data_IF_750788907068
#
_entry.id   IF_750788907068
#
_cell.length_a   1.000
_cell.length_b   1.000
_cell.length_c   1.000
_cell.angle_alpha   90.00
_cell.angle_beta   90.00
_cell.angle_gamma   90.00
#
_symmetry.space_group_name_H-M   'P 1'
#
loop_
_entity.id
_entity.type
_entity.pdbx_description
1 polymer ?
#
# COMPACT_ATOMS: atom_id res chain seq x y z
N UNK A 1 10.97 4.00 4.65
CA UNK A 1 9.71 2.11 4.40
C UNK A 1 10.79 1.27 5.18
N UNK A 2 9.72 0.22 5.48
CA UNK A 2 10.15 -0.42 6.65
C UNK A 2 9.98 -2.06 5.89
N UNK A 3 10.32 -2.79 5.64
CA UNK A 3 10.67 -4.32 5.03
C UNK A 3 9.97 -5.22 6.46
N UNK A 4 9.55 -5.98 6.41
CA UNK A 4 9.07 -7.20 7.31
C UNK A 4 8.45 -8.17 6.16
N UNK A 5 9.50 -9.31 6.57
CA UNK A 5 9.35 -10.83 6.47
C UNK A 5 9.01 -11.87 7.39
N UNK A 6 8.34 -12.50 7.40
CA UNK A 6 8.17 -13.38 8.86
C UNK A 6 8.59 -12.67 10.10
N UNK A 7 8.51 -11.39 10.38
CA UNK A 7 8.95 -11.00 11.70
C UNK A 7 8.38 -9.84 12.07
N UNK A 8 7.02 -9.57 12.27
CA UNK A 8 6.33 -9.14 12.38
C UNK A 8 6.26 -8.31 14.05
N UNK A 9 6.19 -9.69 14.80
CA UNK A 9 5.93 -9.57 16.35
C UNK A 9 7.09 -8.80 16.61
N UNK A 10 8.51 -8.85 16.31
CA UNK A 10 9.98 -8.40 16.45
C UNK A 10 9.81 -6.84 16.34
N UNK A 11 9.37 -6.75 15.17
CA UNK A 11 9.32 -5.01 14.55
C UNK A 11 8.62 -4.35 15.00
N UNK A 12 7.08 -4.76 15.28
CA UNK A 12 6.40 -4.03 16.38
C UNK A 12 6.75 -4.06 17.81
N UNK A 13 7.23 -4.92 18.53
CA UNK A 13 8.16 -4.80 19.61
C UNK A 13 9.19 -3.75 19.89
N UNK A 14 9.51 -3.48 18.67
CA UNK A 14 11.05 -2.79 18.42
C UNK A 14 10.67 -1.22 18.42
N UNK A 15 9.23 -1.09 17.45
CA UNK A 15 8.61 0.11 16.95
C UNK A 15 7.88 0.82 18.06
N UNK A 16 6.76 -0.33 18.82
CA UNK A 16 6.25 0.13 20.12
C UNK A 16 7.45 0.50 21.42
N UNK A 17 8.65 0.28 21.56
CA UNK A 17 9.98 1.05 22.66
C UNK A 17 10.12 2.53 21.81
N UNK A 18 9.97 2.58 20.38
CA UNK A 18 10.44 3.79 19.67
C UNK A 18 9.53 4.65 19.48
N UNK A 19 7.89 4.43 19.90
CA UNK A 19 6.67 4.79 19.25
C UNK A 19 6.77 6.68 19.44
N UNK A 20 7.32 7.16 20.05
CA UNK A 20 7.76 8.22 20.24
C UNK A 20 8.45 9.27 19.21
N UNK A 21 9.13 8.46 18.88
CA UNK A 21 10.52 8.88 17.93
C UNK A 21 10.44 8.81 16.69
N UNK A 22 9.03 8.03 16.22
CA UNK A 22 8.55 7.59 14.84
C UNK A 22 6.85 8.53 14.29
N UNK A 23 7.40 9.36 12.94
CA UNK A 23 6.92 10.02 12.47
C UNK A 23 6.08 9.72 10.98
N UNK A 24 5.77 8.56 11.20
CA UNK A 24 5.25 8.03 9.73
C UNK A 24 6.32 6.85 8.96
N UNK A 25 5.78 6.55 7.69
CA UNK A 25 6.34 5.63 6.87
C UNK A 25 5.29 4.77 6.21
N UNK A 26 6.08 3.81 5.47
CA UNK A 26 5.32 2.29 5.00
C UNK A 26 5.69 1.33 5.44
N UNK A 27 4.82 0.41 5.26
CA UNK A 27 5.26 -0.74 6.01
C UNK A 27 4.91 -1.38 4.51
N UNK A 28 6.04 -1.57 3.81
CA UNK A 28 5.88 -2.40 1.98
C UNK A 28 5.79 -3.94 2.00
N UNK A 29 5.11 -3.69 1.08
CA UNK A 29 4.63 -5.13 0.27
C UNK A 29 3.68 -5.84 1.61
N UNK A 30 2.85 -5.12 1.64
CA UNK A 30 2.15 -5.47 3.28
C UNK A 30 0.86 -7.16 2.31
N UNK A 31 1.30 -8.13 3.07
CA UNK A 31 0.81 -9.36 2.83
C UNK A 31 -0.05 -10.09 3.76
N UNK A 32 -0.36 -9.59 5.29
CA UNK A 32 -0.94 -10.41 6.25
C UNK A 32 -2.79 -10.19 6.36
N UNK A 33 -2.83 -10.68 7.22
CA UNK A 33 -4.32 -10.98 7.37
C UNK A 33 -4.86 -9.58 8.35
N UNK A 34 -6.22 -9.32 8.82
CA UNK A 34 -6.99 -8.27 9.60
C UNK A 34 -6.01 -7.64 10.50
N UNK A 35 -6.11 -8.82 11.24
CA UNK A 35 -5.38 -8.00 12.76
C UNK A 35 -3.83 -7.62 12.33
N UNK A 36 -3.04 -8.52 11.45
CA UNK A 36 -1.93 -7.88 11.21
C UNK A 36 -1.89 -6.46 11.09
N UNK A 37 -2.84 -6.18 9.72
CA UNK A 37 -3.30 -4.62 9.07
C UNK A 37 -3.87 -4.10 10.59
N UNK A 38 -4.37 -4.35 11.61
CA UNK A 38 -5.11 -3.52 12.35
C UNK A 38 -3.80 -3.30 13.71
N UNK A 39 -3.02 -4.14 13.75
CA UNK A 39 -1.91 -3.98 14.46
C UNK A 39 -0.87 -2.80 13.65
N UNK A 40 -0.17 -3.01 12.59
CA UNK A 40 0.45 -1.93 11.96
C UNK A 40 -0.11 -0.70 12.01
N UNK A 41 -1.56 -0.51 11.64
CA UNK A 41 -1.98 0.50 11.39
C UNK A 41 -2.53 1.70 13.02
N UNK A 42 -1.96 0.79 14.08
CA UNK A 42 -2.08 1.22 15.50
C UNK A 42 -1.01 2.11 15.56
N UNK A 43 0.37 2.12 14.50
CA UNK A 43 1.27 3.39 14.47
C UNK A 43 0.65 4.23 13.84
N UNK A 44 0.39 5.72 14.04
CA UNK A 44 0.13 6.69 13.75
C UNK A 44 1.08 7.37 12.34
N UNK A 45 0.51 7.75 10.96
CA UNK A 45 1.53 8.24 10.23
C UNK A 45 1.82 7.30 9.44
N UNK A 46 1.58 6.11 9.61
CA UNK A 46 2.22 4.62 8.79
C UNK A 46 1.12 4.09 8.12
N UNK A 47 1.46 3.97 7.07
CA UNK A 47 0.56 3.35 5.62
C UNK A 47 1.06 1.82 5.41
N UNK A 48 -0.08 0.92 4.36
CA UNK A 48 0.14 -0.08 4.18
C UNK A 48 0.78 0.05 2.92
N UNK A 49 1.67 -0.58 2.14
CA UNK A 49 2.18 -0.56 0.67
C UNK A 49 1.54 -1.74 0.08
N UNK A 50 0.75 -1.38 -0.37
CA UNK A 50 -0.08 -2.40 -1.45
C UNK A 50 0.24 -2.68 -3.19
N UNK A 51 1.03 -3.82 -3.35
CA UNK A 51 1.12 -4.30 -4.40
C UNK A 51 0.61 -5.31 -5.42
N UNK A 52 1.37 -5.74 -6.27
CA UNK A 52 0.66 -7.12 -7.05
C UNK A 52 -0.18 -8.47 -6.36
N UNK A 53 0.58 -8.75 -5.36
CA UNK A 53 0.30 -9.91 -4.57
C UNK A 53 -1.52 -9.58 -4.48
N UNK A 54 -2.06 -8.52 -4.74
CA UNK A 54 -3.43 -8.22 -3.92
C UNK A 54 -4.58 -8.43 -5.29
N UNK A 55 -3.75 -9.28 -6.30
CA UNK A 55 -4.30 -9.25 -7.52
C UNK A 55 -4.17 -10.78 -7.59
N UNK A 56 -3.58 -11.93 -6.83
CA UNK A 56 -3.05 -13.13 -6.85
C UNK A 56 -5.21 -14.02 -6.61
N UNK A 57 -5.09 -15.03 -7.34
CA UNK A 57 -6.46 -15.72 -6.82
C UNK A 57 -6.63 -16.39 -5.11
N UNK A 58 -5.25 -16.77 -4.93
CA UNK A 58 -4.31 -16.96 -3.45
C UNK A 58 -4.53 -16.23 -2.14
N UNK A 59 -4.65 -14.80 -2.95
CA UNK A 59 -4.85 -13.90 -1.68
C UNK A 59 -6.05 -13.20 -1.07
N UNK A 60 -6.18 -13.37 -0.08
CA UNK A 60 -6.90 -12.67 0.93
C UNK A 60 -7.25 -11.24 1.38
N UNK A 61 -6.70 -10.67 0.69
CA UNK A 61 -6.37 -8.75 0.76
C UNK A 61 -7.44 -7.85 0.47
N UNK A 62 -8.23 -8.85 -0.74
CA UNK A 62 -9.39 -8.10 -1.64
C UNK A 62 -11.07 -7.88 -0.42
N UNK A 63 -10.77 -8.29 0.67
CA UNK A 63 -11.86 -9.33 1.25
C UNK A 63 -11.00 -8.43 2.48
N UNK A 64 -9.98 -8.83 3.26
CA UNK A 64 -9.65 -8.09 4.46
C UNK A 64 -9.18 -6.44 4.81
N UNK A 65 -8.54 -5.92 2.92
CA UNK A 65 -8.29 -4.16 3.49
C UNK A 65 -9.37 -4.23 3.97
N UNK A 66 -10.88 -3.87 2.89
CA UNK A 66 -11.40 -2.99 3.00
C UNK A 66 -12.49 -3.03 4.28
N UNK A 67 -12.33 -4.37 4.95
CA UNK A 67 -12.63 -4.69 6.51
C UNK A 67 -12.10 -4.34 7.19
N UNK A 68 -11.37 -3.58 7.15
CA UNK A 68 -10.15 -3.13 7.95
C UNK A 68 -9.34 -1.97 8.05
N UNK A 69 -8.88 -1.28 7.01
CA UNK A 69 -7.95 -0.77 6.39
C UNK A 69 -8.95 0.49 5.62
N UNK A 70 -8.95 1.42 6.02
CA UNK A 70 -9.05 2.92 5.04
C UNK A 70 -8.23 3.27 3.97
N UNK A 71 -8.98 3.93 2.87
CA UNK A 71 -8.30 4.11 1.67
C UNK A 71 -6.87 5.35 1.68
N UNK A 72 -7.58 6.25 2.61
CA UNK A 72 -6.42 6.96 3.48
C UNK A 72 -5.22 6.64 4.37
N UNK A 73 -4.68 4.69 4.14
CA UNK A 73 -4.47 4.62 4.87
C UNK A 73 -3.39 3.50 3.90
N UNK A 74 -3.39 3.46 2.82
CA UNK A 74 -2.66 2.69 1.74
C UNK A 74 -2.04 3.83 0.43
N UNK A 75 -0.68 2.93 0.38
CA UNK A 75 0.05 3.51 -1.13
C UNK A 75 -0.15 2.47 -1.76
N UNK A 76 0.09 2.78 -3.19
CA UNK A 76 0.51 1.61 -4.47
C UNK A 76 1.91 1.15 -4.19
N UNK A 77 2.32 0.09 -4.63
CA UNK A 77 3.42 -0.10 -5.04
C UNK A 77 4.05 -1.44 -5.97
N UNK A 78 5.01 -1.43 -6.28
CA UNK A 78 5.55 -2.58 -7.09
C UNK A 78 6.25 -3.71 -6.39
N UNK A 79 6.69 -3.20 -5.57
CA UNK A 79 8.43 -4.77 -5.38
C UNK A 79 8.85 -4.96 -6.87
N UNK A 80 8.82 -3.76 -7.87
CA UNK A 80 9.85 -4.41 -9.10
C UNK A 80 10.97 -5.04 -8.11
N UNK A 81 11.22 -5.91 -9.13
CA UNK A 81 11.29 -6.57 -10.42
C UNK A 81 10.22 -7.96 -10.25
N UNK A 82 9.90 -8.26 -9.16
CA UNK A 82 9.18 -9.57 -8.16
C UNK A 82 7.67 -8.87 -8.33
N UNK A 83 6.96 -9.77 -7.68
CA UNK A 83 4.83 -9.66 -7.91
C UNK A 83 4.62 -8.98 -8.85
N UNK A 84 4.94 -9.45 -9.92
CA UNK A 84 4.00 -9.01 -10.94
C UNK A 84 2.71 -9.15 -10.71
N UNK A 85 2.07 -7.84 -10.97
CA UNK A 85 -0.02 -8.23 -10.69
C UNK A 85 -0.33 -9.27 -11.47
N UNK A 86 -1.62 -9.94 -12.01
CA UNK A 86 -2.15 -10.26 -12.68
C UNK A 86 -2.51 -9.67 -13.80
N UNK A 87 -2.41 -9.77 -15.19
CA UNK A 87 -2.51 -11.09 -15.77
C UNK A 87 -0.83 -11.23 -15.84
N UNK A 88 -0.05 -10.72 -15.67
CA UNK A 88 1.51 -9.94 -15.72
C UNK A 88 2.01 -11.31 -14.94
N UNK A 89 1.51 -12.10 -14.01
CA UNK A 89 2.39 -13.00 -13.01
C UNK A 89 3.49 -14.13 -13.42
N UNK A 90 4.25 -14.03 -12.82
CA UNK A 90 5.62 -14.95 -13.78
C UNK A 90 6.71 -13.95 -14.33
N UNK A 91 6.19 -12.85 -14.98
CA UNK A 91 6.85 -12.27 -15.82
C UNK A 91 7.63 -11.30 -14.89
N UNK A 92 8.95 -10.20 -15.18
CA UNK A 92 9.17 -9.43 -14.50
C UNK A 92 8.47 -7.90 -14.35
N UNK A 93 8.44 -8.05 -13.05
CA UNK A 93 7.33 -6.48 -12.73
C UNK A 93 7.68 -4.86 -12.73
N UNK A 94 7.54 -4.44 -13.15
CA UNK A 94 7.67 -2.72 -13.43
C UNK A 94 6.28 -1.88 -13.03
N UNK A 95 6.82 -0.64 -12.97
CA UNK A 95 6.20 0.80 -12.39
C UNK A 95 4.87 0.86 -13.36
N UNK A 96 4.85 0.42 -14.87
CA UNK A 96 3.83 0.38 -15.30
C UNK A 96 2.21 -0.50 -15.35
N UNK A 97 2.92 -1.56 -14.37
CA UNK A 97 1.81 -2.38 -13.75
C UNK A 97 0.61 -1.84 -12.79
N UNK A 98 1.38 -0.92 -12.11
CA UNK A 98 0.32 -0.36 -11.19
C UNK A 98 -0.81 -0.06 -11.50
N UNK A 99 -1.45 0.97 -12.14
CA UNK A 99 -2.84 0.58 -13.07
C UNK A 99 -3.27 -0.71 -12.79
N UNK A 100 -3.10 -2.08 -12.84
CA UNK A 100 -3.92 -3.17 -12.00
C UNK A 100 -4.04 -3.19 -11.05
N UNK A 101 -2.75 -2.80 -9.97
CA UNK A 101 -3.21 -3.08 -8.63
C UNK A 101 -4.43 -2.02 -8.25
N UNK A 102 -4.07 -0.86 -9.04
CA UNK A 102 -5.37 0.27 -8.48
C UNK A 102 -6.89 -0.18 -9.07
N UNK A 103 -6.57 -0.62 -10.04
CA UNK A 103 -7.87 -1.45 -10.58
C UNK A 103 -8.63 -2.57 -9.72
N UNK A 104 -8.23 -3.31 -9.09
CA UNK A 104 -8.18 -4.69 -8.34
C UNK A 104 -8.43 -3.68 -7.18
N UNK A 105 -7.63 -2.64 -6.48
CA UNK A 105 -7.94 -2.15 -5.21
C UNK A 105 -9.26 -1.06 -5.05
N UNK A 106 -9.93 -0.93 -6.49
CA UNK A 106 -10.78 0.13 -6.97
C UNK A 106 -12.34 -0.93 -6.66
N UNK A 107 -12.12 -1.65 -6.87
CA UNK A 107 -13.55 -3.21 -7.39
C UNK A 107 -13.23 -3.76 -5.65
N UNK A 108 -12.06 -4.36 -4.79
CA UNK A 108 -12.84 -4.32 -3.33
C UNK A 108 -13.36 -3.48 -2.48
N UNK A 109 -12.85 -1.75 -2.80
CA UNK A 109 -13.50 -0.92 -1.87
C UNK A 109 -14.79 -0.45 -2.35
N UNK A 110 -14.94 -1.01 -3.63
CA UNK A 110 -16.42 -0.57 -4.53
C UNK A 110 -16.66 0.94 -4.79
N UNK A 111 -15.44 1.66 -5.64
CA UNK A 111 -14.93 3.33 -5.81
C UNK A 111 -14.58 2.58 -7.30
N UNK A 112 -14.52 4.46 -7.38
CA UNK A 112 -14.07 4.32 -9.06
C UNK A 112 -12.14 4.06 -8.81
N UNK A 113 -11.64 3.77 -10.38
CA UNK A 113 -10.05 3.82 -10.28
C UNK A 113 -9.05 5.15 -9.42
N UNK A 114 -10.45 5.63 -10.40
CA UNK A 114 -9.64 6.96 -10.48
C UNK A 114 -9.88 7.69 -8.75
N UNK A 115 -10.83 7.47 -8.45
CA UNK A 115 -10.58 7.82 -6.84
C UNK A 115 -9.41 7.14 -5.74
N UNK A 116 -9.40 5.86 -6.31
CA UNK A 116 -8.08 5.31 -5.42
C UNK A 116 -7.28 6.25 -6.15
N UNK A 117 -6.52 6.15 -7.30
CA UNK A 117 -5.64 6.51 -7.49
C UNK A 117 -5.19 8.40 -7.28
N UNK A 118 -5.97 9.12 -6.90
CA UNK A 118 -6.05 10.28 -5.92
C UNK A 118 -5.48 10.21 -4.72
N UNK A 119 -6.49 8.90 -4.06
CA UNK A 119 -6.54 9.25 -2.49
C UNK A 119 -4.69 8.47 -2.37
N UNK A 120 -4.60 7.46 -2.78
CA UNK A 120 -3.37 6.64 -3.07
C UNK A 120 -1.81 7.67 -3.00
N UNK A 121 -2.26 8.57 -4.03
CA UNK A 121 -1.20 9.46 -4.91
C UNK A 121 -0.99 10.31 -3.49
N UNK A 122 -1.97 11.08 -2.72
CA UNK A 122 -2.19 12.05 -1.90
C UNK A 122 -1.36 11.29 -0.86
N UNK A 123 -1.89 10.18 -0.42
CA UNK A 123 -1.46 9.68 0.69
C UNK A 123 0.24 9.62 1.15
N UNK A 124 0.82 9.17 -0.85
CA UNK A 124 2.55 8.71 -0.86
C UNK A 124 3.25 10.21 -0.48
N UNK A 125 2.28 11.55 -0.97
CA UNK A 125 3.14 12.72 -1.50
C UNK A 125 3.63 13.13 0.69
N UNK A 126 2.14 13.12 1.23
CA UNK A 126 2.14 13.54 2.39
C UNK A 126 3.14 12.80 3.34
N UNK A 127 3.14 11.19 2.92
CA UNK A 127 4.24 10.07 3.30
C UNK A 127 5.28 10.86 2.77
N UNK A 128 5.81 11.39 2.32
CA UNK A 128 7.10 10.94 1.96
C UNK A 128 7.42 12.63 1.91
N UNK A 129 6.41 13.69 2.43
CA UNK A 129 7.46 14.94 2.32
C UNK A 129 7.41 15.71 1.36
N UNK A 130 6.41 15.04 0.26
CA UNK A 130 6.78 15.51 -1.18
C UNK A 130 5.92 16.78 -1.43
N UNK A 131 5.99 18.01 -1.48
CA UNK A 131 5.05 18.95 -1.85
C UNK A 131 4.19 18.55 -3.23
N UNK A 132 3.27 18.29 -4.28
CA UNK A 132 2.49 18.63 -5.45
C UNK A 132 2.41 20.06 -5.40
N UNK A 133 3.67 20.48 -6.13
CA UNK A 133 4.25 21.58 -6.95
C UNK A 133 3.37 21.63 -8.36
N UNK A 134 2.18 20.49 -8.76
CA UNK A 134 2.03 19.90 -10.07
C UNK A 134 0.52 20.74 -10.18
N UNK A 135 0.81 21.81 -9.87
CA UNK A 135 -1.05 22.54 -10.44
C UNK A 135 -0.68 22.75 -12.14
N UNK A 136 0.34 22.07 -12.60
CA UNK A 136 0.69 22.08 -14.18
C UNK A 136 -0.44 21.47 -14.99
N UNK A 137 -1.56 22.43 -15.64
CA UNK A 137 -2.12 22.06 -16.51
C UNK A 137 -1.20 21.35 -17.51
N UNK A 138 -2.06 19.80 -17.92
CA UNK A 138 -1.75 19.14 -19.25
C UNK A 138 -2.03 20.01 -20.36
N UNK A 139 -0.86 19.91 -21.11
CA UNK A 139 -1.18 20.66 -22.75
C UNK A 139 -2.61 19.90 -23.53
N UNK A 140 -3.13 20.33 -23.47
CA UNK A 140 -4.18 19.68 -24.70
C UNK A 140 -3.50 19.48 -25.66
#
# INVERSE_FOLDING_TARGET
>A
MIHCRKAQNEMVAIMRKYKDQLHGGVFHCFTGNRLEAAELLSFEGFMLGIGGVLTFKSSHLREDLPAVVPLDRIVLETDSPYMAPVPNRGKRNESSFIPLVCQQLAQSYGVSADEVARITTANALRTFGIEDNDHGVLPQ
#
